data_IF_648123815590
#
_entry.id   IF_648123815590
#
_cell.length_a   1.000
_cell.length_b   1.000
_cell.length_c   1.000
_cell.angle_alpha   90.00
_cell.angle_beta   90.00
_cell.angle_gamma   90.00
#
_symmetry.space_group_name_H-M   'P 1'
#
loop_
_entity.id
_entity.type
_entity.pdbx_description
1 polymer ?
#
# COMPACT_ATOMS: atom_id res chain seq x y z
N UNK A 1 -11.60 4.79 10.49
CA UNK A 1 -11.46 5.15 9.40
C UNK A 1 -12.03 5.90 8.49
N UNK A 2 -13.94 5.78 8.57
CA UNK A 2 -14.42 6.51 7.42
C UNK A 2 -14.62 8.02 7.90
N UNK A 3 -15.16 7.65 9.24
CA UNK A 3 -15.06 9.11 10.12
C UNK A 3 -14.41 10.26 10.50
N UNK A 4 -12.91 9.74 10.25
CA UNK A 4 -11.85 10.61 10.26
C UNK A 4 -11.87 11.14 8.88
N UNK A 5 -11.33 9.95 7.44
CA UNK A 5 -11.76 10.61 6.06
C UNK A 5 -12.64 11.80 6.22
N UNK A 6 -14.06 11.63 7.04
CA UNK A 6 -15.14 12.53 6.45
C UNK A 6 -14.67 13.73 7.19
N UNK A 7 -14.06 13.93 8.59
CA UNK A 7 -14.08 15.07 9.09
C UNK A 7 -12.64 15.81 7.80
N UNK A 8 -11.70 15.16 7.90
CA UNK A 8 -11.37 15.44 7.28
C UNK A 8 -11.38 16.38 5.86
N UNK A 9 -12.13 15.86 5.29
CA UNK A 9 -13.03 16.67 3.79
C UNK A 9 -13.85 17.61 4.48
N UNK A 10 -13.95 17.76 5.68
CA UNK A 10 -15.29 18.83 6.10
C UNK A 10 -14.26 19.59 6.67
N UNK A 11 -13.25 19.80 6.98
CA UNK A 11 -11.87 20.84 7.34
C UNK A 11 -11.72 21.07 5.88
N UNK A 12 -10.86 20.72 4.86
CA UNK A 12 -10.61 20.81 3.84
C UNK A 12 -11.72 21.57 3.08
N UNK A 13 -12.77 21.27 2.75
CA UNK A 13 -13.95 22.03 2.03
C UNK A 13 -13.97 23.64 2.62
N UNK A 14 -13.67 23.52 4.10
CA UNK A 14 -13.75 24.84 4.00
C UNK A 14 -12.43 26.12 3.82
N UNK A 15 -11.43 25.36 3.10
CA UNK A 15 -10.43 25.50 2.76
C UNK A 15 -10.29 26.26 1.04
N UNK A 16 -10.24 27.14 0.32
CA UNK A 16 -10.11 27.17 -1.62
C UNK A 16 -8.69 28.02 -1.69
N UNK A 17 -7.61 27.19 -2.06
CA UNK A 17 -6.19 27.20 -3.09
C UNK A 17 -6.52 28.63 -3.73
N UNK A 18 -5.40 30.05 -3.75
CA UNK A 18 -5.76 30.83 -4.11
C UNK A 18 -5.15 30.82 -5.67
N UNK A 19 -4.58 29.75 -6.01
CA UNK A 19 -4.66 30.22 -7.91
C UNK A 19 -5.58 29.97 -8.58
N UNK A 20 -7.10 29.50 -8.35
CA UNK A 20 -8.19 29.21 -8.90
C UNK A 20 -9.35 29.20 -8.34
N UNK A 21 -9.43 29.13 -6.74
CA UNK A 21 -10.40 29.47 -5.97
C UNK A 21 -11.27 28.12 -6.10
N UNK A 22 -10.95 26.76 -6.19
CA UNK A 22 -10.95 25.46 -6.00
C UNK A 22 -11.44 25.04 -4.76
N UNK A 23 -12.00 24.08 -4.25
CA UNK A 23 -11.88 23.83 -2.56
C UNK A 23 -10.37 22.99 -2.57
N UNK A 24 -10.06 22.77 -1.40
CA UNK A 24 -9.18 21.90 -1.02
C UNK A 24 -9.53 20.53 -0.81
N UNK A 25 -8.74 19.31 -1.19
CA UNK A 25 -8.76 17.99 -1.52
C UNK A 25 -7.64 17.66 -0.39
N UNK A 26 -8.06 16.99 0.60
CA UNK A 26 -7.10 15.98 1.52
C UNK A 26 -6.45 14.98 0.54
N UNK A 27 -5.21 14.13 0.97
CA UNK A 27 -4.10 13.67 0.44
C UNK A 27 -4.24 12.56 1.57
N UNK A 28 -4.12 11.19 1.23
CA UNK A 28 -4.08 10.48 2.19
C UNK A 28 -2.56 9.47 1.50
N UNK A 29 -1.97 9.76 1.60
CA UNK A 29 -0.76 9.49 0.91
C UNK A 29 0.64 9.38 2.08
N UNK A 30 1.27 8.23 1.87
CA UNK A 30 2.53 8.10 2.88
C UNK A 30 3.73 7.43 2.13
N UNK A 31 4.64 8.81 2.00
CA UNK A 31 5.92 8.68 1.27
C UNK A 31 6.76 7.18 1.02
N UNK A 32 7.48 7.63 2.62
CA UNK A 32 8.17 6.45 3.34
C UNK A 32 7.69 7.22 4.97
N UNK A 33 7.21 7.96 5.26
CA UNK A 33 6.79 8.71 6.67
C UNK A 33 6.26 7.45 7.78
N UNK A 34 5.80 6.14 6.90
CA UNK A 34 5.31 4.94 7.46
C UNK A 34 6.76 4.44 8.55
N UNK A 35 7.81 4.97 8.36
CA UNK A 35 8.86 3.96 8.21
C UNK A 35 9.39 4.96 9.39
N UNK A 36 9.91 6.11 8.74
CA UNK A 36 10.48 7.26 9.40
C UNK A 36 9.69 7.50 10.71
N UNK A 37 8.17 7.77 10.89
CA UNK A 37 7.36 8.16 11.85
C UNK A 37 7.33 7.19 12.94
N UNK A 38 7.57 5.94 12.95
CA UNK A 38 7.28 4.92 13.53
C UNK A 38 8.15 5.01 15.11
N UNK A 39 9.00 5.25 15.01
CA UNK A 39 9.24 5.59 16.30
C UNK A 39 9.66 7.09 17.10
N UNK A 40 8.55 8.13 16.49
CA UNK A 40 7.75 9.31 17.01
C UNK A 40 6.56 9.13 16.95
N UNK A 41 5.84 7.60 17.11
CA UNK A 41 4.32 7.92 17.31
C UNK A 41 4.37 6.48 18.50
N UNK A 42 4.11 6.76 20.00
CA UNK A 42 3.93 5.83 20.85
C UNK A 42 2.73 4.46 20.35
N UNK A 43 2.12 3.34 20.91
CA UNK A 43 1.04 2.25 20.84
C UNK A 43 0.21 3.33 20.64
N UNK A 44 -0.90 2.52 19.62
CA UNK A 44 -2.13 3.14 19.29
C UNK A 44 -2.95 1.95 19.90
N UNK A 45 -4.26 2.82 19.59
CA UNK A 45 -5.73 1.79 20.51
C UNK A 45 -5.80 0.47 19.23
N UNK A 46 -5.81 0.95 18.34
CA UNK A 46 -5.69 -0.21 17.26
C UNK A 46 -4.67 -1.57 17.28
N UNK A 47 -3.88 -1.54 18.36
CA UNK A 47 -3.34 -2.87 18.62
C UNK A 47 -1.19 -2.48 18.15
N UNK A 48 -1.36 -1.40 17.41
CA UNK A 48 0.15 -0.96 17.30
C UNK A 48 0.59 -0.76 17.92
N UNK A 49 1.90 -1.59 18.78
CA UNK A 49 3.00 -1.34 19.72
C UNK A 49 3.85 0.08 18.96
N UNK A 50 4.50 0.56 20.24
CA UNK A 50 5.45 1.34 19.96
C UNK A 50 6.82 1.24 19.11
N UNK A 51 6.98 1.84 18.43
CA UNK A 51 7.95 1.40 17.55
C UNK A 51 7.90 -0.01 16.11
N UNK A 52 6.86 -0.30 16.03
CA UNK A 52 5.68 -0.76 14.86
C UNK A 52 5.80 0.27 13.77
N UNK A 53 5.96 -0.47 12.56
CA UNK A 53 5.67 0.57 11.52
C UNK A 53 4.10 1.29 11.06
N UNK A 54 4.08 1.80 10.52
CA UNK A 54 2.52 2.63 10.54
C UNK A 54 2.15 2.34 9.40
N UNK A 55 0.89 2.53 9.10
CA UNK A 55 -0.10 2.35 7.50
C UNK A 55 0.21 2.91 6.76
N UNK A 56 0.65 2.64 5.73
CA UNK A 56 1.45 2.38 4.37
C UNK A 56 0.31 3.22 3.28
N UNK A 57 -0.11 4.40 3.21
CA UNK A 57 -0.90 4.99 2.17
C UNK A 57 -2.42 4.51 3.24
N UNK A 58 -3.92 4.42 2.67
CA UNK A 58 -4.72 3.64 2.98
C UNK A 58 -4.76 2.42 2.77
N UNK A 59 -3.50 1.47 3.23
CA UNK A 59 -3.58 0.04 3.30
C UNK A 59 -3.69 0.18 4.89
N UNK A 60 -4.69 -1.07 4.95
CA UNK A 60 -4.42 -1.09 7.43
C UNK A 60 -2.88 -1.62 7.36
N UNK A 61 -3.27 -1.30 8.83
CA UNK A 61 -1.46 -1.48 9.61
C UNK A 61 -1.59 -2.86 9.57
N UNK A 62 -0.25 -3.13 9.48
CA UNK A 62 0.67 -4.19 8.66
C UNK A 62 -0.01 -5.30 9.74
N UNK A 63 -0.31 -6.55 9.50
CA UNK A 63 -0.88 -7.87 10.56
C UNK A 63 -2.41 -7.40 10.35
N UNK A 64 -2.78 -6.20 10.15
CA UNK A 64 -4.65 -6.20 10.56
C UNK A 64 -5.36 -7.07 9.44
N UNK A 65 -4.82 -7.34 8.19
CA UNK A 65 -5.65 -7.96 6.75
C UNK A 65 -5.32 -9.61 6.78
N UNK A 66 -6.22 -9.69 7.74
CA UNK A 66 -6.43 -11.46 8.17
C UNK A 66 -7.51 -12.11 7.19
N UNK A 67 -8.12 -11.42 6.18
CA UNK A 67 -9.41 -11.94 5.31
C UNK A 67 -8.71 -11.99 4.33
N UNK A 68 -7.77 -11.76 3.61
CA UNK A 68 -7.19 -11.66 2.19
C UNK A 68 -7.47 -10.07 1.25
N UNK A 69 -6.83 -10.36 0.31
CA UNK A 69 -7.12 -9.00 -0.68
C UNK A 69 -8.27 -8.24 -0.81
N UNK A 70 -9.43 -9.15 -1.11
CA UNK A 70 -11.10 -8.48 -1.17
C UNK A 70 -11.69 -7.45 -0.17
N UNK A 71 -11.51 -8.40 1.35
CA UNK A 71 -11.79 -7.23 2.15
C UNK A 71 -11.13 -6.24 2.80
N UNK A 72 -9.72 -6.51 2.40
CA UNK A 72 -8.59 -5.34 2.21
C UNK A 72 -9.19 -4.25 1.82
N UNK A 73 -9.39 -4.54 0.00
CA UNK A 73 -9.34 -3.32 -1.12
C UNK A 73 -10.35 -2.70 -0.53
N UNK A 74 -11.72 -3.14 -0.21
CA UNK A 74 -13.53 -3.31 0.02
C UNK A 74 -13.21 -1.97 1.11
N UNK A 75 -12.36 -2.47 2.84
CA UNK A 75 -12.04 -1.49 3.49
C UNK A 75 -11.68 -0.42 3.15
N UNK A 76 -10.39 -0.33 2.02
CA UNK A 76 -9.61 0.91 1.87
C UNK A 76 -10.92 1.60 0.62
N UNK A 77 -11.09 1.22 0.10
CA UNK A 77 -12.79 1.69 -0.84
C UNK A 77 -13.91 2.32 -0.03
N UNK A 78 -14.05 2.31 1.13
CA UNK A 78 -14.98 2.73 1.91
C UNK A 78 -15.31 4.13 2.33
N UNK A 79 -14.23 4.46 2.49
CA UNK A 79 -13.72 5.85 2.55
C UNK A 79 -13.75 6.53 1.36
N UNK A 80 -14.68 6.62 0.10
CA UNK A 80 -14.10 7.36 -1.10
C UNK A 80 -13.63 7.88 -1.45
N UNK A 81 -12.62 7.38 -1.88
CA UNK A 81 -10.92 8.16 -2.27
C UNK A 81 -11.50 9.07 -3.41
N UNK A 82 -12.84 9.21 -4.37
CA UNK A 82 -12.88 10.67 -5.01
C UNK A 82 -13.17 12.02 -4.51
N UNK A 83 -13.73 11.46 -3.43
CA UNK A 83 -13.29 12.95 -2.60
C UNK A 83 -12.18 13.57 -2.11
N UNK A 84 -10.87 12.76 -2.36
CA UNK A 84 -9.65 13.00 -2.04
C UNK A 84 -8.97 13.38 -3.39
N UNK A 85 -7.57 14.02 -3.11
CA UNK A 85 -6.58 14.22 -3.77
C UNK A 85 -5.73 13.25 -4.52
N UNK A 86 -6.37 12.08 -3.34
CA UNK A 86 -4.69 10.81 -3.44
C UNK A 86 -4.87 10.03 -2.57
N UNK A 87 -4.43 8.54 -2.81
CA UNK A 87 -5.15 7.78 -1.77
C UNK A 87 -4.87 6.54 -2.55
N UNK A 88 -3.75 5.68 -2.08
CA UNK A 88 -3.14 4.60 -2.82
C UNK A 88 -3.39 3.51 -2.13
N UNK A 89 -3.80 2.35 -2.63
CA UNK A 89 -3.73 0.52 -1.98
C UNK A 89 -2.06 0.03 -2.60
N UNK A 90 -1.54 -0.09 -2.22
CA UNK A 90 -0.60 -0.85 -2.28
C UNK A 90 -1.10 -2.76 -2.28
N UNK A 91 -0.69 -3.73 -3.29
CA UNK A 91 -1.59 -4.69 -3.31
C UNK A 91 -0.31 -5.50 -3.63
N UNK A 92 0.89 -6.65 -3.51
CA UNK A 92 1.41 -7.01 -3.53
C UNK A 92 0.96 -8.55 -3.49
N UNK A 93 1.09 -9.17 -4.92
CA UNK A 93 0.60 -10.49 -4.98
C UNK A 93 1.72 -11.32 -5.38
N UNK A 94 1.79 -12.07 -4.75
CA UNK A 94 2.68 -13.74 -5.06
C UNK A 94 2.24 -14.06 -6.66
N UNK A 95 3.14 -14.39 -7.51
CA UNK A 95 2.98 -15.24 -8.50
C UNK A 95 2.32 -16.70 -8.82
N UNK A 96 2.58 -17.37 -7.42
CA UNK A 96 1.83 -18.70 -7.16
C UNK A 96 -0.07 -18.20 -6.97
N UNK A 97 -0.06 -17.18 -6.55
CA UNK A 97 -1.78 -16.65 -6.29
C UNK A 97 -2.76 -16.96 -8.14
N UNK A 98 -2.23 -17.41 -9.15
CA UNK A 98 -2.25 -16.99 -10.29
C UNK A 98 -2.45 -18.48 -10.92
N UNK A 99 -1.74 -19.21 -9.73
CA UNK A 99 -1.54 -20.99 -10.34
C UNK A 99 -2.74 -21.58 -10.59
N UNK A 100 -2.81 -22.46 -11.58
CA UNK A 100 -4.49 -22.87 -12.26
C UNK A 100 -5.76 -21.72 -12.44
N UNK A 101 -5.22 -20.51 -12.25
CA UNK A 101 -5.92 -19.67 -13.40
C UNK A 101 -5.61 -19.42 -14.84
N UNK A 102 -6.68 -19.58 -15.46
CA UNK A 102 -6.27 -19.28 -16.86
C UNK A 102 -6.14 -17.79 -17.20
N UNK A 103 -6.66 -17.11 -16.78
CA UNK A 103 -6.81 -15.69 -17.13
C UNK A 103 -6.58 -14.70 -15.79
N UNK A 104 -5.14 -14.61 -15.62
CA UNK A 104 -4.67 -13.77 -14.68
C UNK A 104 -4.88 -12.25 -14.91
N UNK A 105 -5.06 -11.71 -16.37
CA UNK A 105 -5.21 -10.48 -16.58
C UNK A 105 -7.06 -10.03 -16.09
N UNK A 106 -7.53 -11.23 -17.01
CA UNK A 106 -9.16 -11.08 -16.64
C UNK A 106 -9.19 -10.55 -14.56
N UNK A 107 -8.74 -11.63 -13.63
CA UNK A 107 -8.51 -10.87 -12.82
C UNK A 107 -8.07 -9.67 -11.88
N UNK A 108 -6.93 -9.42 -12.35
CA UNK A 108 -6.70 -7.86 -12.26
C UNK A 108 -7.47 -6.85 -12.98
N UNK A 109 -8.26 -7.20 -14.42
CA UNK A 109 -8.97 -5.94 -14.81
C UNK A 109 -10.26 -5.99 -13.88
N UNK A 110 -10.94 -7.66 -13.21
CA UNK A 110 -11.66 -7.46 -12.36
C UNK A 110 -11.88 -6.51 -10.98
N UNK A 111 -10.28 -7.38 -10.06
CA UNK A 111 -10.38 -6.24 -9.07
C UNK A 111 -10.37 -4.82 -9.36
N UNK A 112 -9.57 -4.83 -10.06
CA UNK A 112 -9.30 -2.93 -10.27
C UNK A 112 -10.23 -2.48 -10.54
N UNK A 113 -11.66 -3.06 -11.34
CA UNK A 113 -12.58 -2.45 -11.63
C UNK A 113 -13.78 -2.17 -10.74
N UNK A 114 -13.52 -3.32 -10.06
CA UNK A 114 -14.40 -2.96 -8.54
C UNK A 114 -13.86 -2.59 -7.56
N UNK A 115 -12.48 -2.38 -7.43
CA UNK A 115 -12.02 -1.76 -6.23
C UNK A 115 -12.56 -0.16 -6.71
N UNK A 116 -12.54 0.33 -7.89
CA UNK A 116 -12.88 1.71 -8.81
C UNK A 116 -14.06 1.91 -8.12
N UNK A 117 -14.95 1.11 -9.07
CA UNK A 117 -16.62 1.27 -8.67
C UNK A 117 -16.97 1.27 -7.08
N UNK A 118 -16.21 0.84 -6.25
CA UNK A 118 -16.27 1.20 -4.72
C UNK A 118 -16.09 1.97 -4.00
N UNK A 119 -15.27 3.11 -4.98
CA UNK A 119 -15.34 4.72 -4.64
C UNK A 119 -13.35 4.37 -4.29
N UNK A 120 -12.59 3.34 -4.76
CA UNK A 120 -11.41 3.58 -4.57
C UNK A 120 -10.62 4.41 -5.69
N UNK A 121 -9.29 4.94 -5.68
CA UNK A 121 -8.72 5.40 -6.33
C UNK A 121 -7.37 5.57 -7.32
N UNK A 122 -6.34 4.84 -6.55
CA UNK A 122 -5.58 4.23 -6.82
C UNK A 122 -5.01 3.25 -6.75
N UNK A 123 -4.51 2.11 -7.49
CA UNK A 123 -3.89 1.10 -7.14
C UNK A 123 -2.31 0.66 -7.41
N UNK A 124 -1.51 0.67 -6.59
CA UNK A 124 -0.22 0.20 -6.83
C UNK A 124 0.07 -1.24 -6.81
N UNK A 125 0.09 -2.07 -8.22
CA UNK A 125 -0.02 -3.10 -7.65
C UNK A 125 1.54 -4.04 -8.31
N UNK A 126 1.51 -5.06 -7.21
CA UNK A 126 2.92 -5.61 -7.60
C UNK A 126 2.91 -7.39 -7.78
N UNK A 127 3.67 -7.96 -8.88
CA UNK A 127 3.76 -9.21 -8.67
C UNK A 127 4.92 -9.52 -8.88
N UNK A 128 5.56 -9.78 -7.44
CA UNK A 128 6.53 -10.31 -7.02
C UNK A 128 6.88 -11.54 -6.19
N UNK A 129 8.13 -12.28 -6.55
CA UNK A 129 8.27 -13.76 -5.81
C UNK A 129 9.34 -13.21 -4.36
N UNK A 130 8.08 -13.78 -3.37
CA UNK A 130 8.92 -13.27 -2.00
C UNK A 130 10.11 -14.23 -1.66
N UNK A 131 10.17 -15.23 -2.36
CA UNK A 131 11.73 -16.18 -2.14
C UNK A 131 12.70 -15.82 -2.63
N UNK A 132 12.28 -14.87 -3.99
CA UNK A 132 13.24 -14.28 -4.77
C UNK A 132 13.65 -13.03 -4.13
N UNK A 133 13.12 -12.12 -3.00
CA UNK A 133 13.27 -11.23 -2.53
C UNK A 133 14.03 -11.38 -0.97
N UNK A 134 13.70 -12.85 -0.76
CA UNK A 134 14.18 -13.02 0.83
C UNK A 134 15.94 -13.87 0.03
N UNK A 135 16.00 -14.77 -1.02
CA UNK A 135 17.05 -14.87 -1.59
C UNK A 135 18.18 -13.44 -1.86
N UNK A 136 17.27 -12.50 -2.41
CA UNK A 136 18.04 -11.49 -3.29
C UNK A 136 18.68 -10.15 -1.75
N UNK A 137 17.94 -10.66 -0.52
CA UNK A 137 18.26 -10.03 0.59
C UNK A 137 19.58 -10.64 1.50
N UNK A 138 19.46 -12.13 0.88
CA UNK A 138 20.80 -12.83 1.82
C UNK A 138 22.16 -12.92 0.69
N UNK A 139 21.61 -13.00 -0.75
CA UNK A 139 22.90 -12.98 -1.76
C UNK A 139 22.97 -11.97 -3.00
N UNK A 140 22.41 -10.30 -2.08
CA UNK A 140 22.62 -9.27 -3.21
C UNK A 140 23.91 -9.10 -3.85
N UNK A 141 24.77 -9.99 -4.10
CA UNK A 141 25.89 -10.33 -5.16
C UNK A 141 25.36 -10.90 -6.32
N UNK A 142 24.56 -11.56 -6.20
CA UNK A 142 24.11 -12.26 -7.22
C UNK A 142 23.86 -11.49 -8.64
N UNK A 143 24.14 -11.79 -9.65
CA UNK A 143 23.92 -10.87 -11.25
C UNK A 143 22.02 -10.54 -11.23
N UNK A 144 21.46 -11.81 -11.05
CA UNK A 144 20.26 -12.13 -11.29
C UNK A 144 19.53 -10.27 -10.15
N UNK A 145 19.71 -10.64 -9.36
CA UNK A 145 19.66 -9.37 -8.68
C UNK A 145 19.53 -7.82 -8.69
N UNK A 146 21.03 -8.38 -9.51
CA UNK A 146 21.30 -6.44 -9.93
C UNK A 146 19.95 -5.37 -10.36
N UNK A 147 19.53 -5.95 -11.17
CA UNK A 147 18.87 -5.21 -12.15
C UNK A 147 16.85 -5.80 -11.15
N UNK A 148 16.99 -6.33 -10.29
CA UNK A 148 15.55 -6.14 -9.39
C UNK A 148 15.00 -5.28 -9.32
N UNK A 149 13.77 -4.66 -9.82
CA UNK A 149 13.26 -3.39 -9.48
C UNK A 149 12.08 -3.91 -8.85
N UNK A 150 11.99 -2.87 -7.88
CA UNK A 150 10.62 -3.12 -6.90
C UNK A 150 9.90 -1.20 -7.28
N UNK A 151 8.55 -1.05 -6.96
CA UNK A 151 7.80 -0.26 -7.08
C UNK A 151 7.57 0.41 -5.70
N UNK A 152 7.96 1.18 -5.39
CA UNK A 152 7.37 1.87 -3.62
C UNK A 152 6.07 2.41 -3.86
N UNK A 153 6.26 3.93 -3.72
CA UNK A 153 5.01 4.45 -3.84
C UNK A 153 4.66 5.58 -5.08
N UNK A 154 5.60 5.43 -5.80
CA UNK A 154 5.10 6.49 -7.37
C UNK A 154 6.78 6.49 -7.91
N UNK A 155 7.76 5.67 -7.27
CA UNK A 155 8.88 5.98 -7.67
C UNK A 155 8.99 3.88 -7.92
N UNK A 156 10.25 3.44 -8.82
CA UNK A 156 11.12 2.26 -9.03
C UNK A 156 12.88 2.70 -8.43
N UNK A 157 12.86 1.33 -7.19
CA UNK A 157 13.95 1.72 -7.01
C UNK A 157 14.42 -0.50 -6.76
N UNK A 158 15.78 -0.39 -7.34
CA UNK A 158 16.72 -1.48 -7.62
C UNK A 158 16.62 -2.10 -5.85
N UNK A 159 16.00 -2.74 -5.77
CA UNK A 159 16.05 -4.03 -4.46
C UNK A 159 17.35 -3.85 -3.61
N UNK A 160 17.99 -4.36 -3.95
CA UNK A 160 19.46 -4.57 -3.38
C UNK A 160 20.25 -3.54 -2.77
N UNK A 161 20.07 -2.08 -3.39
CA UNK A 161 19.85 -0.70 -3.13
C UNK A 161 20.04 -0.18 -2.11
N UNK A 162 18.25 -0.50 -1.83
CA UNK A 162 17.34 -0.40 -0.33
C UNK A 162 18.08 -0.48 1.02
N UNK A 163 17.84 -0.01 2.08
CA UNK A 163 17.92 -0.32 3.58
C UNK A 163 17.81 -1.57 3.48
N UNK A 164 17.89 -2.36 4.58
CA UNK A 164 17.61 -3.47 5.00
C UNK A 164 16.82 -3.33 5.60
N UNK A 165 16.21 -2.40 6.39
CA UNK A 165 15.13 -1.94 6.96
C UNK A 165 13.84 -1.56 6.27
N UNK A 166 13.95 -1.30 4.95
CA UNK A 166 13.03 -1.15 3.86
C UNK A 166 12.93 -2.63 2.77
N UNK A 167 13.91 -3.35 2.47
CA UNK A 167 13.81 -4.81 2.01
C UNK A 167 13.10 -5.02 2.83
N UNK A 168 13.11 -5.47 4.71
CA UNK A 168 12.70 -6.35 5.66
C UNK A 168 10.64 -5.61 5.16
N UNK A 169 10.61 -4.24 5.17
CA UNK A 169 9.09 -3.84 5.62
C UNK A 169 8.81 -4.63 4.49
N UNK A 170 9.06 -4.07 3.31
CA UNK A 170 8.83 -4.78 1.81
C UNK A 170 8.45 -5.68 1.77
N UNK A 171 9.82 -6.55 2.08
CA UNK A 171 8.94 -8.87 2.19
C UNK A 171 8.15 -8.92 3.50
N UNK A 172 7.77 -8.37 4.43
CA UNK A 172 6.80 -8.08 5.42
C UNK A 172 5.31 -8.22 4.65
N UNK A 173 5.28 -6.88 3.99
CA UNK A 173 3.99 -6.54 3.54
C UNK A 173 3.48 -7.88 2.38
N UNK A 174 4.38 -8.49 2.13
CA UNK A 174 4.01 -9.50 0.83
C UNK A 174 3.48 -10.69 1.51
N UNK A 175 3.66 -10.84 2.74
CA UNK A 175 3.49 -12.27 3.65
C UNK A 175 2.07 -12.06 3.99
N UNK A 176 1.46 -10.90 3.55
CA UNK A 176 0.03 -10.66 3.79
C UNK A 176 -0.82 -11.38 2.84
N UNK A 177 -0.76 -11.32 1.46
CA UNK A 177 -1.53 -11.83 0.57
C UNK A 177 -1.14 -13.00 0.08
N UNK A 178 -0.58 -14.09 0.78
CA UNK A 178 -0.29 -15.59 0.93
C UNK A 178 -1.55 -16.55 1.61
N UNK A 179 -2.57 -15.58 2.34
CA UNK A 179 -3.23 -16.28 3.38
C UNK A 179 -4.85 -16.34 2.86
N UNK A 180 -4.95 -16.99 1.28
CA UNK A 180 -5.78 -17.34 0.91
C UNK A 180 -6.14 -18.49 0.38
#
# INVERSE_FOLDING_TARGET
YVRVCDSMQEIAEGYVNQRGGQPMRPSLFAFMSHLEGKDNIGATPDGRHAGDVLAHGINPQAGASKKGLIPMANSAASADMRKFQGGSIQVDIQPRFFDGKENRYAYIRDFSSAFFKSGGMQINLHILDLKKLEDAMEHPEKPEYQDLVVRITGYCARFITMSREYQQEFVSRMNYSSMS
#
